data_IF_986497781328
#
_entry.id   IF_986497781328
#
_cell.length_a   1.000
_cell.length_b   1.000
_cell.length_c   1.000
_cell.angle_alpha   90.00
_cell.angle_beta   90.00
_cell.angle_gamma   90.00
#
_symmetry.space_group_name_H-M   'P 1'
#
loop_
_entity.id
_entity.type
_entity.pdbx_description
1 polymer ?
#
# COMPACT_ATOMS: atom_id res chain seq x y z
N UNK A 1 -5.75 -19.74 -20.44
CA UNK A 1 -6.27 -19.09 -19.82
C UNK A 1 -5.49 -17.65 -19.49
N UNK A 2 -6.39 -16.45 -19.75
CA UNK A 2 -5.80 -15.32 -19.26
C UNK A 2 -6.29 -15.63 -17.66
N UNK A 3 -5.38 -15.63 -16.53
CA UNK A 3 -5.80 -14.89 -14.98
C UNK A 3 -6.07 -13.65 -15.09
N UNK A 4 -6.55 -12.85 -15.51
CA UNK A 4 -6.99 -11.21 -14.77
C UNK A 4 -6.16 -11.69 -13.55
N UNK A 5 -4.81 -10.78 -13.48
CA UNK A 5 -4.33 -10.45 -12.18
C UNK A 5 -4.84 -9.94 -11.22
N UNK A 6 -5.52 -9.97 -10.33
CA UNK A 6 -6.50 -9.50 -9.53
C UNK A 6 -5.58 -8.96 -8.57
N UNK A 7 -5.42 -7.82 -8.01
CA UNK A 7 -4.89 -7.29 -6.87
C UNK A 7 -6.08 -7.81 -5.76
N UNK A 8 -5.97 -8.71 -4.86
CA UNK A 8 -6.75 -8.53 -4.10
C UNK A 8 -6.11 -8.31 -2.00
N UNK A 9 -6.87 -8.45 -1.29
CA UNK A 9 -6.04 -8.23 -0.01
C UNK A 9 -5.30 -9.28 0.22
N UNK A 10 -4.48 -10.22 -0.43
CA UNK A 10 -3.88 -10.99 -0.02
C UNK A 10 -2.17 -10.72 -0.71
N UNK A 11 -2.75 -10.34 -1.86
CA UNK A 11 -1.75 -9.86 -2.44
C UNK A 11 -0.67 -8.36 -1.84
N UNK A 12 -2.06 -7.29 -1.85
CA UNK A 12 -1.58 -5.64 -1.07
C UNK A 12 -0.64 -6.55 0.30
N UNK A 13 -1.35 -7.13 1.12
CA UNK A 13 -0.89 -7.97 2.19
C UNK A 13 1.16 -8.70 2.40
N UNK A 14 0.81 -9.18 1.30
CA UNK A 14 2.24 -10.20 0.49
C UNK A 14 2.76 -9.23 0.32
N UNK A 15 2.69 -7.54 -0.60
CA UNK A 15 3.59 -6.72 -1.18
C UNK A 15 3.90 -5.96 0.33
N UNK A 16 3.14 -5.47 1.45
CA UNK A 16 3.85 -4.74 2.35
C UNK A 16 4.37 -5.75 3.64
N UNK A 17 4.60 -7.13 3.42
CA UNK A 17 5.30 -7.62 4.01
C UNK A 17 6.75 -8.17 3.40
N UNK A 18 6.74 -7.59 1.95
CA UNK A 18 8.13 -7.44 1.41
C UNK A 18 8.92 -6.15 1.09
N UNK A 19 7.93 -5.10 1.98
CA UNK A 19 8.57 -4.03 2.04
C UNK A 19 9.32 -4.17 3.57
N UNK A 20 8.68 -5.34 4.22
CA UNK A 20 9.06 -5.75 5.48
C UNK A 20 8.32 -4.80 6.77
N UNK A 21 6.99 -4.32 6.09
CA UNK A 21 5.66 -4.13 7.32
C UNK A 21 5.12 -5.83 7.87
N UNK A 22 5.25 -4.98 9.36
CA UNK A 22 4.57 -6.09 9.92
C UNK A 22 2.97 -5.87 10.08
N UNK A 23 2.92 -7.28 9.23
CA UNK A 23 0.81 -7.12 8.71
C UNK A 23 0.36 -8.44 9.71
N UNK A 24 -1.04 -8.27 10.62
CA UNK A 24 -1.29 -9.74 10.95
C UNK A 24 -2.12 -10.54 9.44
N UNK A 25 -1.49 -11.48 10.18
CA UNK A 25 -2.53 -12.60 9.49
C UNK A 25 -3.36 -12.89 9.20
N UNK A 26 -4.59 -12.32 7.85
CA UNK A 26 -5.72 -12.36 8.70
C UNK A 26 -6.28 -11.14 8.38
N UNK A 27 -5.46 -10.11 8.39
CA UNK A 27 -5.83 -8.77 8.59
C UNK A 27 -6.68 -7.94 7.33
N UNK A 28 -7.56 -7.33 7.43
CA UNK A 28 -8.44 -6.70 5.98
C UNK A 28 -7.20 -5.64 5.32
N UNK A 29 -7.68 -5.43 4.01
CA UNK A 29 -6.76 -4.44 3.11
C UNK A 29 -6.45 -3.03 4.20
N UNK A 30 -7.76 -2.73 4.94
CA UNK A 30 -7.62 -1.46 5.99
C UNK A 30 -6.13 -1.46 6.99
N UNK A 31 -6.85 -2.35 7.60
CA UNK A 31 -5.66 -2.73 8.65
C UNK A 31 -4.51 -2.92 8.16
N UNK A 32 -3.86 -3.82 7.17
CA UNK A 32 -2.84 -3.50 7.24
C UNK A 32 -2.12 -2.45 6.31
N UNK A 33 -3.13 -1.84 5.71
CA UNK A 33 -2.44 -0.49 5.82
C UNK A 33 -2.02 0.69 6.56
N UNK A 34 -3.39 0.76 7.75
CA UNK A 34 -3.48 1.27 8.78
C UNK A 34 -1.80 1.10 9.29
N UNK A 35 -1.51 -0.29 9.62
CA UNK A 35 -0.49 -0.87 10.38
C UNK A 35 1.13 -0.23 9.63
N UNK A 36 1.00 -0.30 8.20
CA UNK A 36 2.29 0.16 7.06
C UNK A 36 2.20 1.55 7.63
N UNK A 37 1.23 2.70 7.49
CA UNK A 37 0.96 4.04 7.87
C UNK A 37 2.05 4.37 9.23
N UNK A 38 1.15 3.58 10.43
CA UNK A 38 2.13 3.59 11.50
C UNK A 38 3.41 3.44 11.49
N UNK A 39 4.12 2.54 10.56
CA UNK A 39 5.40 2.10 10.94
C UNK A 39 5.87 2.83 8.91
N UNK A 40 5.87 4.06 8.84
CA UNK A 40 6.02 4.26 8.15
C UNK A 40 7.62 5.35 8.26
N UNK A 41 8.33 5.66 7.47
CA UNK A 41 9.63 6.09 7.63
C UNK A 41 10.11 6.63 6.03
N UNK A 42 11.19 6.94 5.86
CA UNK A 42 11.62 8.13 4.76
C UNK A 42 12.18 7.09 3.81
N UNK A 43 12.55 5.84 4.11
CA UNK A 43 12.92 4.48 2.61
C UNK A 43 11.49 3.66 3.06
N UNK A 44 10.57 3.92 3.90
CA UNK A 44 9.48 2.65 3.61
C UNK A 44 8.30 3.76 2.70
N UNK A 45 7.88 4.96 2.84
CA UNK A 45 7.41 6.12 2.70
C UNK A 45 7.93 6.28 0.85
N UNK A 46 9.19 5.94 0.36
CA UNK A 46 9.18 6.08 -0.72
C UNK A 46 9.18 4.83 -1.59
N UNK A 47 9.08 3.63 -0.74
CA UNK A 47 8.77 2.57 -1.47
C UNK A 47 8.03 2.10 -1.73
N UNK A 48 6.89 2.33 -0.69
CA UNK A 48 5.50 2.57 -0.45
C UNK A 48 4.69 2.72 -1.48
N UNK A 49 5.71 4.14 -1.67
CA UNK A 49 5.16 5.29 -2.87
C UNK A 49 5.15 4.63 -4.29
N UNK A 50 6.17 3.92 -4.57
CA UNK A 50 6.86 2.98 -6.24
C UNK A 50 5.25 1.79 -6.21
N UNK A 51 5.78 1.12 -5.09
CA UNK A 51 5.11 0.31 -4.88
C UNK A 51 3.39 0.75 -5.24
N UNK A 52 3.06 1.24 -5.06
CA UNK A 52 1.17 1.90 -4.84
C UNK A 52 1.28 2.59 -6.38
N UNK A 53 2.39 2.80 -6.84
CA UNK A 53 2.28 3.29 -8.56
C UNK A 53 2.30 2.08 -9.42
N UNK A 54 3.03 1.60 -8.84
CA UNK A 54 3.18 -0.09 -9.77
C UNK A 54 2.17 -0.43 -10.13
N UNK A 55 1.57 -0.84 -8.90
CA UNK A 55 -0.31 -1.62 -8.64
C UNK A 55 -0.76 -0.82 -9.72
N UNK A 56 -1.00 0.66 -9.64
CA UNK A 56 -1.92 1.13 -10.60
C UNK A 56 -1.18 1.51 -11.68
N UNK A 57 -0.66 1.48 -12.27
CA UNK A 57 -0.06 1.45 -13.64
C UNK A 57 0.03 0.11 -14.27
N UNK A 58 -0.02 -1.45 -12.99
CA UNK A 58 0.19 -2.54 -13.61
C UNK A 58 -1.72 -2.99 -14.62
N UNK A 59 -1.54 -3.70 -15.75
CA UNK A 59 -2.29 -3.87 -16.50
C UNK A 59 -3.22 -5.05 -15.19
N UNK A 60 -2.90 -5.64 -13.96
CA UNK A 60 -3.69 -5.79 -12.58
C UNK A 60 -4.72 -5.03 -12.69
N UNK A 61 -5.90 -6.22 -12.31
CA UNK A 61 -7.19 -5.04 -11.55
C UNK A 61 -7.08 -4.98 -10.32
N UNK A 62 -6.98 -3.91 -9.71
CA UNK A 62 -7.27 -3.96 -8.49
C UNK A 62 -8.75 -4.23 -7.95
N UNK A 63 -8.46 -4.27 -6.60
CA UNK A 63 -9.94 -5.09 -6.36
C UNK A 63 -10.35 -3.06 -5.72
N UNK A 64 -12.00 -3.45 -5.70
CA UNK A 64 -12.58 -1.92 -5.09
C UNK A 64 -12.15 -1.89 -3.56
N UNK A 65 -12.19 -2.80 -2.54
CA UNK A 65 -12.02 -2.86 -1.40
C UNK A 65 -10.32 -2.45 -1.26
N UNK A 66 -9.25 -2.85 -1.94
CA UNK A 66 -7.76 -2.72 -1.65
C UNK A 66 -8.28 -1.41 -2.35
N UNK A 67 -8.03 -0.88 -3.57
CA UNK A 67 -8.04 0.23 -3.96
C UNK A 67 -8.90 1.44 -3.06
N UNK A 68 -10.04 1.23 -2.60
CA UNK A 68 -10.43 2.40 -1.03
C UNK A 68 -9.33 2.07 0.10
N UNK A 69 -9.19 1.15 0.06
CA UNK A 69 -7.39 0.87 1.68
C UNK A 69 -6.51 2.00 1.03
N UNK A 70 -6.17 1.43 0.13
CA UNK A 70 -5.09 2.63 -0.97
C UNK A 70 -5.08 4.24 -0.43
N UNK A 71 -6.24 4.34 -0.99
CA UNK A 71 -6.58 6.00 -0.89
C UNK A 71 -7.52 6.70 0.15
N UNK A 72 -7.69 5.39 1.45
CA UNK A 72 -8.01 6.18 2.38
C UNK A 72 -6.79 6.26 3.57
N UNK A 73 -6.03 5.28 3.48
CA UNK A 73 -5.00 5.38 4.35
C UNK A 73 -4.03 5.20 4.00
N UNK A 74 -3.08 4.67 2.64
CA UNK A 74 -1.82 4.83 2.35
C UNK A 74 -1.74 6.16 1.53
N UNK A 75 -2.49 6.88 0.39
CA UNK A 75 -2.24 8.16 -0.65
C UNK A 75 -2.54 9.48 0.77
N UNK A 76 -2.89 9.75 1.88
CA UNK A 76 -3.06 10.51 2.77
C UNK A 76 -2.03 10.61 3.38
N UNK A 77 -1.28 9.54 4.34
CA UNK A 77 -0.29 9.23 4.89
C UNK A 77 1.20 9.42 4.02
N UNK A 78 1.11 9.00 2.85
CA UNK A 78 2.19 9.38 1.86
C UNK A 78 2.07 10.80 1.77
N UNK A 79 1.08 11.34 1.61
CA UNK A 79 1.14 12.91 1.47
C UNK A 79 1.44 14.02 2.69
N UNK A 80 1.13 13.62 3.52
CA UNK A 80 1.53 13.83 4.81
C UNK A 80 3.10 13.97 5.40
N UNK A 81 3.61 12.77 4.80
CA UNK A 81 4.99 12.47 5.13
C UNK A 81 5.88 13.05 3.97
N UNK A 82 5.29 13.29 2.70
CA UNK A 82 6.30 14.21 1.87
C UNK A 82 5.93 15.85 1.99
N UNK A 83 5.29 16.09 2.80
CA UNK A 83 4.49 17.49 3.07
C UNK A 83 6.00 18.00 4.12
N UNK A 84 6.21 17.00 5.56
CA UNK A 84 6.76 16.75 6.98
C UNK A 84 7.93 17.38 6.14
N UNK A 85 8.47 16.19 5.03
CA UNK A 85 10.17 15.75 4.94
C UNK A 85 10.42 17.58 3.39
N UNK A 86 9.67 17.62 2.92
CA UNK A 86 10.04 18.82 1.85
C UNK A 86 10.23 19.95 2.68
N UNK A 87 9.12 20.23 3.64
CA UNK A 87 9.55 21.40 4.18
C UNK A 87 10.51 21.82 5.10
N UNK A 88 11.83 20.88 5.37
CA UNK A 88 12.63 20.99 5.91
C UNK A 88 14.08 21.83 5.08
#
# INVERSE_FOLDING_TARGET
MMHADLIDQEDLLGQLKSLGFEVPTGATAEQACECAVRGLNDVRAMTLRTMVKQMYTSSATILPAVRQAIDKQLLPALAEYQQSHTGR
#
